data_IF_976444865985
#
_entry.id   IF_976444865985
#
_cell.length_a   1.000
_cell.length_b   1.000
_cell.length_c   1.000
_cell.angle_alpha   90.00
_cell.angle_beta   90.00
_cell.angle_gamma   90.00
#
_symmetry.space_group_name_H-M   'P 1'
#
loop_
_entity.id
_entity.type
_entity.pdbx_description
1 polymer ?
#
# COMPACT_ATOMS: atom_id res chain seq x y z
N UNK A 1 6.59 -19.76 -15.74
CA UNK A 1 5.06 -19.03 -16.11
C UNK A 1 4.28 -19.85 -16.58
N UNK A 2 2.85 -19.76 -15.44
CA UNK A 2 2.04 -20.42 -15.70
C UNK A 2 1.04 -19.54 -16.55
N UNK A 3 0.39 -20.54 -17.43
CA UNK A 3 -0.86 -20.00 -18.52
C UNK A 3 -1.53 -18.39 -17.65
N UNK A 4 -2.12 -18.75 -16.66
CA UNK A 4 -2.94 -18.13 -15.47
C UNK A 4 -2.28 -16.29 -15.69
N UNK A 5 -0.72 -16.38 -15.35
CA UNK A 5 0.52 -15.12 -15.40
C UNK A 5 0.29 -14.67 -16.65
N UNK A 6 0.02 -15.53 -18.02
CA UNK A 6 0.55 -14.85 -19.45
C UNK A 6 -0.89 -14.03 -19.25
N UNK A 7 -2.22 -13.97 -19.22
CA UNK A 7 -3.19 -13.98 -19.49
C UNK A 7 -4.07 -12.38 -18.56
N UNK A 8 -3.14 -12.54 -17.35
CA UNK A 8 -2.61 -11.07 -16.61
C UNK A 8 -2.30 -9.93 -17.37
N UNK A 9 -1.41 -10.62 -17.80
CA UNK A 9 -0.37 -9.07 -18.80
C UNK A 9 -1.30 -8.82 -19.84
N UNK A 10 -1.96 -9.64 -20.47
CA UNK A 10 -2.61 -9.08 -21.77
C UNK A 10 -3.78 -8.32 -21.10
N UNK A 11 -4.34 -8.37 -20.31
CA UNK A 11 -5.72 -7.45 -19.70
C UNK A 11 -4.87 -5.74 -19.11
N UNK A 12 -3.75 -5.87 -18.49
CA UNK A 12 -3.41 -4.42 -18.44
C UNK A 12 -2.59 -3.70 -19.10
N UNK A 13 -2.31 -4.23 -20.83
CA UNK A 13 -1.75 -3.52 -21.37
C UNK A 13 -2.14 -2.41 -21.86
N UNK A 14 -3.40 -1.85 -21.63
CA UNK A 14 -4.39 -0.83 -22.33
C UNK A 14 -4.04 -0.26 -21.30
N UNK A 15 -4.26 -0.08 -20.05
CA UNK A 15 -4.23 0.52 -18.42
C UNK A 15 -2.67 1.45 -18.29
N UNK A 16 -2.87 2.88 -18.04
CA UNK A 16 -2.10 3.62 -18.04
C UNK A 16 -1.03 3.33 -17.12
N UNK A 17 0.05 2.97 -17.43
CA UNK A 17 1.29 2.60 -16.47
C UNK A 17 1.52 3.40 -15.39
N UNK A 18 1.22 4.51 -15.41
CA UNK A 18 1.66 5.32 -14.26
C UNK A 18 0.57 4.75 -13.47
N UNK A 19 -0.83 4.44 -13.44
CA UNK A 19 -1.55 4.03 -12.35
C UNK A 19 -1.66 2.70 -11.87
N UNK A 20 -0.38 1.74 -12.15
CA UNK A 20 -0.24 0.39 -12.27
C UNK A 20 1.20 0.43 -11.49
N UNK A 21 2.26 0.30 -12.06
CA UNK A 21 3.51 0.55 -11.29
C UNK A 21 3.82 1.79 -10.17
N UNK A 22 4.86 1.41 -9.10
CA UNK A 22 5.34 1.78 -8.56
C UNK A 22 6.69 1.00 -8.74
N UNK A 23 7.58 1.55 -8.13
CA UNK A 23 9.30 0.86 -7.52
C UNK A 23 9.21 0.26 -6.37
N UNK A 24 10.14 -0.28 -5.46
CA UNK A 24 10.29 -1.41 -4.67
C UNK A 24 9.14 -2.46 -4.67
N UNK A 25 8.96 -3.29 -5.57
CA UNK A 25 8.25 -3.98 -5.44
C UNK A 25 6.67 -3.69 -5.36
N UNK A 26 6.41 -2.46 -5.76
CA UNK A 26 5.22 -1.57 -5.96
C UNK A 26 4.85 -0.61 -4.93
N UNK A 27 5.53 -0.50 -3.79
CA UNK A 27 5.56 0.29 -2.29
C UNK A 27 5.97 1.69 -2.59
N UNK A 28 6.65 1.66 -3.19
CA UNK A 28 7.44 3.45 -2.95
C UNK A 28 6.38 4.33 -3.02
N UNK A 29 5.34 4.45 -3.23
CA UNK A 29 4.21 5.77 -2.85
C UNK A 29 3.64 5.49 -1.68
N UNK A 30 3.70 4.52 -1.07
CA UNK A 30 3.64 4.46 0.30
C UNK A 30 4.48 4.83 1.05
N UNK A 31 5.11 4.65 0.90
CA UNK A 31 6.54 5.59 1.99
C UNK A 31 6.68 6.92 1.85
N UNK A 32 6.65 7.13 0.87
CA UNK A 32 6.68 8.82 0.24
C UNK A 32 5.09 9.27 1.39
N UNK A 33 3.88 8.76 1.29
CA UNK A 33 3.36 8.54 1.87
C UNK A 33 3.45 8.94 3.41
N UNK A 34 4.10 8.03 4.13
CA UNK A 34 4.60 7.81 5.63
C UNK A 34 5.26 9.17 5.79
N UNK A 35 6.06 9.40 5.34
CA UNK A 35 7.60 10.62 4.95
C UNK A 35 6.49 11.48 4.81
N UNK A 36 5.93 12.06 4.41
CA UNK A 36 5.12 12.79 4.45
C UNK A 36 4.02 13.32 5.73
N UNK A 37 3.56 12.07 5.99
CA UNK A 37 2.39 12.11 6.85
C UNK A 37 3.02 12.32 8.62
N UNK A 38 4.53 12.13 8.55
CA UNK A 38 5.22 12.64 9.75
C UNK A 38 5.49 14.13 9.55
N UNK A 39 6.07 14.46 8.22
CA UNK A 39 6.50 16.09 7.97
C UNK A 39 5.56 17.37 8.64
N UNK A 40 4.24 16.45 7.91
CA UNK A 40 2.84 17.60 7.85
C UNK A 40 2.09 16.66 9.00
N UNK A 41 1.33 17.92 9.28
CA UNK A 41 -0.29 17.86 10.69
C UNK A 41 -1.09 18.22 9.71
N UNK A 42 -1.35 18.96 9.37
CA UNK A 42 -3.03 19.21 8.15
C UNK A 42 -3.82 18.03 7.63
N UNK A 43 -3.61 17.07 8.26
CA UNK A 43 -4.34 16.01 8.18
C UNK A 43 -5.01 14.70 9.27
N UNK A 44 -6.28 14.28 9.05
CA UNK A 44 -6.60 13.22 10.23
C UNK A 44 -6.71 12.00 10.27
N UNK A 45 -6.51 11.59 8.89
CA UNK A 45 -7.00 10.08 8.35
C UNK A 45 -5.99 10.17 7.18
N UNK A 46 -5.60 8.95 6.92
CA UNK A 46 -5.36 8.73 5.39
C UNK A 46 -5.34 7.38 5.21
N UNK A 47 -6.13 6.86 3.85
CA UNK A 47 -6.36 5.40 3.99
C UNK A 47 -6.05 5.19 2.53
N UNK A 48 -5.40 4.05 2.69
CA UNK A 48 -4.70 3.61 1.24
C UNK A 48 -4.99 2.07 0.97
N UNK A 49 -5.49 2.00 -0.31
CA UNK A 49 -5.94 0.68 -0.68
C UNK A 49 -4.54 0.17 -1.30
N UNK A 50 -4.01 -1.29 -1.02
CA UNK A 50 -2.68 -1.89 -1.49
C UNK A 50 -2.96 -3.44 -1.86
N UNK A 51 -2.07 -3.82 -2.16
CA UNK A 51 -1.57 -5.41 -2.89
C UNK A 51 -1.71 -6.34 -1.64
N UNK A 52 -3.00 -7.41 -1.77
CA UNK A 52 -2.45 -8.31 -1.09
C UNK A 52 -0.86 -9.01 -0.19
N UNK A 53 -0.13 -8.78 -1.65
CA UNK A 53 0.88 -8.95 -1.17
C UNK A 53 2.00 -8.05 0.11
N UNK A 54 1.42 -6.82 -0.19
CA UNK A 54 2.25 -6.52 0.78
C UNK A 54 1.99 -6.46 2.58
N UNK A 55 1.29 -7.57 2.73
CA UNK A 55 0.99 -6.75 4.47
C UNK A 55 2.75 -7.26 4.99
N UNK A 56 3.32 -7.82 4.51
CA UNK A 56 4.86 -7.97 5.42
C UNK A 56 5.71 -6.84 4.70
N UNK A 57 5.21 -6.14 4.18
CA UNK A 57 6.28 -4.84 4.09
C UNK A 57 5.56 -3.51 5.00
N UNK A 58 4.67 -4.20 4.96
CA UNK A 58 3.50 -2.73 5.97
C UNK A 58 3.76 -3.00 7.56
N UNK A 59 4.15 -4.39 7.71
CA UNK A 59 4.21 -4.90 8.96
C UNK A 59 5.78 -4.25 9.55
N UNK A 60 6.47 -3.81 8.32
CA UNK A 60 7.96 -3.37 8.81
C UNK A 60 7.49 -2.16 9.21
N UNK A 61 6.86 -1.14 8.34
CA UNK A 61 6.39 0.12 8.58
C UNK A 61 5.96 0.52 9.78
N UNK A 62 4.72 -0.55 10.18
CA UNK A 62 4.43 -0.22 11.72
C UNK A 62 5.10 -0.30 12.78
N UNK A 63 6.53 -1.04 12.74
CA UNK A 63 7.36 -0.84 13.38
C UNK A 63 8.21 0.30 13.42
N UNK A 64 8.66 0.76 12.34
CA UNK A 64 9.67 1.76 11.96
C UNK A 64 8.54 3.20 12.39
N UNK A 65 7.71 3.15 12.14
CA UNK A 65 6.72 4.44 12.23
C UNK A 65 6.07 4.05 13.62
N UNK A 66 5.91 3.13 14.62
CA UNK A 66 4.95 3.01 15.95
C UNK A 66 5.53 4.22 17.01
N UNK A 67 6.04 4.93 16.83
CA UNK A 67 6.01 6.65 18.09
C UNK A 67 5.43 7.49 16.92
N UNK A 68 5.56 7.54 16.18
CA UNK A 68 4.66 8.52 15.08
C UNK A 68 3.60 8.61 14.84
N UNK A 69 3.48 7.53 14.11
CA UNK A 69 1.94 7.15 13.42
C UNK A 69 1.12 5.80 14.01
N UNK A 70 -0.09 5.74 13.95
CA UNK A 70 -0.91 4.79 14.85
C UNK A 70 -1.42 4.01 13.15
N UNK A 71 -0.74 2.71 12.71
CA UNK A 71 -1.10 2.41 11.70
C UNK A 71 -1.74 1.31 11.95
N UNK A 72 -2.54 1.02 11.24
CA UNK A 72 -3.58 -0.18 11.42
C UNK A 72 -4.23 -1.34 9.94
N UNK A 73 -4.22 -2.31 9.85
CA UNK A 73 -4.42 -3.35 8.54
C UNK A 73 -5.58 -4.05 8.61
N UNK A 74 -6.34 -3.95 7.26
CA UNK A 74 -7.61 -4.48 7.16
C UNK A 74 -7.84 -5.68 5.97
N UNK A 75 -8.61 -6.07 6.28
CA UNK A 75 -8.63 -7.04 5.09
C UNK A 75 -10.43 -7.06 4.05
N UNK A 76 -9.94 -7.38 3.20
CA UNK A 76 -11.35 -7.26 2.36
C UNK A 76 -12.40 -8.55 2.56
N UNK A 77 -13.97 -8.36 1.54
CA UNK A 77 -14.60 -9.45 1.96
C UNK A 77 -13.86 -10.70 1.49
N UNK A 78 -13.27 -11.01 0.93
CA UNK A 78 -12.74 -12.36 0.82
C UNK A 78 -11.33 -12.71 2.04
N UNK A 79 -11.26 -12.02 2.33
CA UNK A 79 -9.94 -12.18 3.91
C UNK A 79 -8.47 -11.54 3.27
N UNK A 80 -8.56 -11.30 2.20
CA UNK A 80 -7.24 -10.65 1.62
C UNK A 80 -6.88 -9.01 2.03
N UNK A 81 -5.42 -9.07 2.44
CA UNK A 81 -5.06 -7.55 2.84
C UNK A 81 -5.40 -6.95 1.98
N UNK A 82 -6.11 -5.66 1.91
CA UNK A 82 -6.23 -4.75 1.18
C UNK A 82 -6.34 -3.14 1.34
N UNK A 83 -6.19 -2.97 3.19
CA UNK A 83 -6.59 -1.67 3.28
C UNK A 83 -5.51 -1.08 4.60
N UNK A 84 -5.13 -0.14 4.20
CA UNK A 84 -4.34 0.17 5.56
C UNK A 84 -4.56 2.24 5.57
N UNK A 85 -5.38 2.37 6.89
CA UNK A 85 -5.42 3.05 7.50
C UNK A 85 -4.01 4.11 8.53
N UNK A 86 -4.16 4.95 8.41
CA UNK A 86 -2.72 6.09 9.16
C UNK A 86 -3.55 7.14 9.59
N UNK A 87 -3.22 7.31 11.62
CA UNK A 87 -3.89 8.15 12.11
C UNK A 87 -2.57 8.95 12.67
N UNK A 88 -2.79 10.12 13.70
CA UNK A 88 -1.86 10.70 14.52
C UNK A 88 -2.43 9.69 15.67
N UNK A 89 -1.71 10.13 16.74
CA UNK A 89 -2.54 9.93 18.15
C UNK A 89 -3.14 11.28 18.68
#
# INVERSE_FOLDING_TARGET
MSFDEFRSFQELKWDPSKALVAKEEGFSHYLEILNWATKNSSWKLIVCECSEFHEHLWEEQIKIYEKDLRISTFKDYLGKFRVVSISRY
#
